data_IF_740124244948
#
_entry.id   IF_740124244948
#
_cell.length_a   1.000
_cell.length_b   1.000
_cell.length_c   1.000
_cell.angle_alpha   90.00
_cell.angle_beta   90.00
_cell.angle_gamma   90.00
#
_symmetry.space_group_name_H-M   'P 1'
#
loop_
_entity.id
_entity.type
_entity.pdbx_description
1 polymer ?
#
# COMPACT_ATOMS: atom_id res chain seq x y z
N UNK A 1 -2.39 -12.17 21.55
CA UNK A 1 -2.37 -10.90 20.64
C UNK A 1 -3.07 -11.03 19.72
N UNK A 2 -4.11 -10.20 19.16
CA UNK A 2 -4.62 -10.73 17.37
C UNK A 2 -3.66 -9.82 16.86
N UNK A 3 -3.17 -10.62 15.79
CA UNK A 3 -2.56 -10.07 14.65
C UNK A 3 -3.11 -8.94 13.86
N UNK A 4 -2.88 -7.87 13.55
CA UNK A 4 -2.87 -7.07 12.27
C UNK A 4 -2.06 -6.80 11.01
N UNK A 5 -1.43 -7.74 10.86
CA UNK A 5 -0.42 -8.53 9.54
C UNK A 5 -1.28 -8.45 8.24
N UNK A 6 -2.35 -9.40 8.47
CA UNK A 6 -3.43 -9.25 7.28
C UNK A 6 -4.43 -7.81 7.08
N UNK A 7 -4.46 -7.02 8.48
CA UNK A 7 -4.92 -5.33 7.95
C UNK A 7 -3.97 -4.62 7.27
N UNK A 8 -3.09 -5.22 7.68
CA UNK A 8 -1.69 -4.17 7.15
C UNK A 8 -1.63 -4.39 5.66
N UNK A 9 -1.15 -5.62 5.45
CA UNK A 9 -1.57 -6.13 3.85
C UNK A 9 -2.79 -5.85 2.86
N UNK A 10 -3.88 -6.58 3.30
CA UNK A 10 -4.62 -5.38 2.85
C UNK A 10 -5.10 -3.87 2.66
N UNK A 11 -4.58 -2.89 3.39
CA UNK A 11 -4.41 -2.07 2.89
C UNK A 11 -3.38 -1.73 1.92
N UNK A 12 -1.79 -2.10 2.23
CA UNK A 12 -1.22 -2.51 1.35
C UNK A 12 -1.56 -2.50 -0.62
N UNK A 13 -2.34 -3.72 -0.47
CA UNK A 13 -2.70 -3.45 -1.66
C UNK A 13 -3.68 -2.95 -2.18
N UNK A 14 -4.65 -1.96 -1.37
CA UNK A 14 -5.30 -1.02 -2.51
C UNK A 14 -4.40 0.12 -2.17
N UNK A 15 -3.40 0.74 -1.41
CA UNK A 15 -2.58 1.10 -1.91
C UNK A 15 -1.98 0.99 -3.32
N UNK A 16 -1.88 0.10 -3.53
CA UNK A 16 -0.79 -0.51 -4.93
C UNK A 16 -1.69 -0.26 -6.13
N UNK A 17 -3.28 -1.02 -5.66
CA UNK A 17 -4.43 -0.36 -6.62
C UNK A 17 -4.48 1.24 -6.98
N UNK A 18 -4.32 1.55 -5.84
CA UNK A 18 -4.68 3.18 -5.87
C UNK A 18 -3.31 3.89 -6.70
N UNK A 19 -1.85 3.71 -6.81
CA UNK A 19 -1.16 4.01 -7.52
C UNK A 19 -1.26 3.79 -8.87
N UNK A 20 -1.35 2.54 -9.39
CA UNK A 20 -2.24 2.00 -10.75
C UNK A 20 -3.14 2.82 -11.07
N UNK A 21 -4.05 3.37 -10.62
CA UNK A 21 -5.11 4.05 -11.06
C UNK A 21 -4.55 5.57 -11.47
N UNK A 22 -3.59 6.31 -10.02
CA UNK A 22 -3.14 7.45 -10.40
C UNK A 22 -2.08 7.32 -11.51
N UNK A 23 -1.38 6.38 -12.00
CA UNK A 23 -0.41 6.72 -13.23
C UNK A 23 -1.47 6.54 -14.02
N UNK A 24 -2.49 6.01 -14.26
CA UNK A 24 -3.33 5.79 -15.66
C UNK A 24 -3.69 7.11 -16.06
N UNK A 25 -4.03 7.47 -14.79
CA UNK A 25 -5.28 9.09 -14.58
C UNK A 25 -3.97 10.36 -14.82
N UNK A 26 -2.44 10.09 -14.83
CA UNK A 26 -1.50 11.01 -14.94
C UNK A 26 -1.30 11.98 -13.76
N UNK A 27 -1.54 11.54 -12.91
CA UNK A 27 -1.72 11.86 -11.45
C UNK A 27 0.03 11.42 -10.46
N UNK A 28 1.13 11.80 -11.43
CA UNK A 28 2.58 11.34 -10.81
C UNK A 28 2.95 11.30 -9.76
N UNK A 29 2.49 12.48 -8.91
CA UNK A 29 3.02 12.63 -7.68
C UNK A 29 2.54 11.74 -6.73
N UNK A 30 1.10 11.12 -7.52
CA UNK A 30 -0.13 10.56 -6.37
C UNK A 30 0.33 8.93 -6.50
N UNK A 31 0.64 8.92 -7.48
CA UNK A 31 1.29 7.04 -8.04
C UNK A 31 2.28 7.11 -7.31
N UNK A 32 3.30 8.09 -7.55
CA UNK A 32 4.85 7.84 -6.54
C UNK A 32 4.37 7.78 -4.77
N UNK A 33 3.42 8.66 -4.31
CA UNK A 33 2.81 8.63 -2.78
C UNK A 33 2.08 7.36 -2.56
N UNK A 34 1.65 6.90 -3.31
CA UNK A 34 0.25 5.52 -3.19
C UNK A 34 1.41 4.37 -3.23
N UNK A 35 2.69 4.25 -3.96
CA UNK A 35 3.87 3.01 -3.85
C UNK A 35 4.66 3.69 -2.94
N UNK A 36 4.73 4.30 -2.44
CA UNK A 36 5.79 4.60 -1.04
C UNK A 36 4.65 3.77 0.25
N UNK A 37 3.06 4.35 0.51
CA UNK A 37 2.36 4.24 1.19
C UNK A 37 2.15 2.69 1.47
N UNK A 38 2.14 1.77 -0.43
CA UNK A 38 1.81 0.89 -0.03
C UNK A 38 3.00 -0.13 0.38
N UNK A 39 4.09 -0.03 0.04
CA UNK A 39 5.67 -0.44 0.25
C UNK A 39 5.53 -0.34 2.00
N UNK A 40 5.39 0.81 2.25
CA UNK A 40 5.82 1.26 3.96
C UNK A 40 4.49 -0.22 4.77
N UNK A 41 3.43 -0.53 3.98
CA UNK A 41 2.30 -1.15 4.95
C UNK A 41 2.42 -2.50 4.39
N UNK A 42 3.34 -3.07 3.48
CA UNK A 42 3.60 -4.28 2.91
C UNK A 42 5.20 -4.85 4.03
N UNK A 43 5.85 -4.28 4.36
CA UNK A 43 6.62 -4.49 5.56
C UNK A 43 6.16 -4.52 6.60
N UNK A 44 5.51 -3.81 6.75
CA UNK A 44 4.60 -3.81 8.49
C UNK A 44 3.81 -4.55 8.42
N UNK A 45 3.06 -5.74 7.34
CA UNK A 45 2.14 -6.13 7.67
C UNK A 45 3.39 -7.39 7.88
N UNK A 46 4.14 -7.90 6.90
CA UNK A 46 5.62 -8.52 7.22
C UNK A 46 6.05 -8.84 8.81
N UNK A 47 6.51 -7.51 9.52
CA UNK A 47 6.98 -7.84 10.70
C UNK A 47 6.37 -7.99 11.17
N UNK A 48 4.82 -7.82 11.25
CA UNK A 48 3.60 -8.32 12.43
C UNK A 48 2.83 -9.88 12.40
N UNK A 49 3.90 -10.42 11.21
CA UNK A 49 3.42 -11.51 10.82
C UNK A 49 3.78 -12.61 11.59
#
# INVERSE_FOLDING_TARGET
MVSRAGDWLRQAIRDYEHAKRSLEAGDYEWACFASHQAAEKAVKALYQA
#
